data_IF_456830389044
#
_entry.id   IF_456830389044
#
_cell.length_a   1.000
_cell.length_b   1.000
_cell.length_c   1.000
_cell.angle_alpha   90.00
_cell.angle_beta   90.00
_cell.angle_gamma   90.00
#
_symmetry.space_group_name_H-M   'P 1'
#
loop_
_entity.id
_entity.type
_entity.pdbx_description
1 polymer ?
#
# COMPACT_ATOMS: atom_id res chain seq x y z
N UNK A 1 -19.77 3.20 25.25
CA UNK A 1 -18.50 4.31 24.35
C UNK A 1 -18.76 3.84 23.08
N UNK A 2 -19.53 4.66 22.72
CA UNK A 2 -19.93 4.51 20.93
C UNK A 2 -18.77 5.55 20.56
N UNK A 3 -17.82 4.68 19.39
CA UNK A 3 -16.91 5.50 18.59
C UNK A 3 -17.37 5.89 17.36
N UNK A 4 -17.93 7.22 17.38
CA UNK A 4 -18.19 8.13 16.86
C UNK A 4 -17.13 8.86 15.83
N UNK A 5 -16.15 8.39 14.96
CA UNK A 5 -15.53 9.12 13.97
C UNK A 5 -15.24 8.24 13.35
N UNK A 6 -15.67 8.01 11.61
CA UNK A 6 -15.09 7.49 10.80
C UNK A 6 -15.09 8.65 10.22
N UNK A 7 -13.41 8.80 9.90
CA UNK A 7 -13.02 9.59 8.83
C UNK A 7 -12.76 8.86 7.63
N UNK A 8 -13.09 9.17 6.52
CA UNK A 8 -12.92 8.71 5.51
C UNK A 8 -11.63 9.15 4.71
N UNK A 9 -10.60 8.50 4.45
CA UNK A 9 -9.39 9.08 3.96
C UNK A 9 -9.81 8.96 2.65
N UNK A 10 -9.50 10.13 1.53
CA UNK A 10 -10.05 10.40 0.72
C UNK A 10 -8.02 11.35 0.20
N UNK A 11 -7.35 9.90 -0.24
CA UNK A 11 -6.32 9.93 -0.89
C UNK A 11 -6.68 10.43 -2.25
N UNK A 12 -6.24 11.71 -2.85
CA UNK A 12 -6.24 12.11 -3.68
C UNK A 12 -5.24 12.60 -4.10
N UNK A 13 -4.77 12.09 -5.26
CA UNK A 13 -3.17 12.04 -6.52
C UNK A 13 -3.02 13.52 -6.30
N UNK A 14 -2.48 14.62 -5.49
CA UNK A 14 -1.71 15.91 -5.50
C UNK A 14 -0.64 15.46 -6.53
N UNK A 15 -0.68 15.30 -7.81
CA UNK A 15 0.33 15.59 -8.87
C UNK A 15 0.58 15.10 -9.87
N UNK A 16 0.88 16.37 -11.12
CA UNK A 16 1.01 15.80 -12.31
C UNK A 16 1.44 14.74 -12.84
N UNK A 17 1.34 13.30 -12.84
CA UNK A 17 1.90 12.37 -12.96
C UNK A 17 1.00 11.49 -13.90
N UNK A 18 1.28 11.41 -15.46
CA UNK A 18 0.79 10.69 -16.48
C UNK A 18 0.11 9.51 -16.05
N UNK A 19 -1.27 9.66 -16.17
CA UNK A 19 -2.44 8.17 -16.12
C UNK A 19 -2.00 7.72 -14.20
N UNK A 20 -3.34 8.46 -13.53
CA UNK A 20 -3.30 7.67 -12.32
C UNK A 20 -2.89 6.63 -12.31
N UNK A 21 -2.14 6.33 -11.06
CA UNK A 21 -1.97 4.71 -10.60
C UNK A 21 -2.89 4.68 -9.84
N UNK A 22 -4.06 3.47 -10.17
CA UNK A 22 -4.89 2.87 -9.74
C UNK A 22 -4.47 2.71 -8.15
N UNK A 23 -4.52 2.82 -7.24
CA UNK A 23 -4.10 2.47 -5.58
C UNK A 23 -5.45 1.54 -5.38
N UNK A 24 -5.57 0.30 -5.11
CA UNK A 24 -6.22 -0.69 -5.44
C UNK A 24 -6.19 -0.63 -3.13
N UNK A 25 -5.10 -0.50 -2.82
CA UNK A 25 -4.93 -1.40 -1.45
C UNK A 25 -4.04 -0.46 -0.94
N UNK A 26 -4.45 0.00 0.27
CA UNK A 26 -2.91 0.91 1.58
C UNK A 26 -3.34 0.42 3.23
N UNK A 27 -2.38 0.54 3.91
CA UNK A 27 -2.44 -0.20 5.47
C UNK A 27 -1.30 1.12 6.03
N UNK A 28 -1.73 1.41 7.18
CA UNK A 28 -1.08 1.70 8.17
C UNK A 28 -0.38 1.01 9.33
N UNK A 29 0.53 1.49 9.55
CA UNK A 29 1.82 0.89 10.66
C UNK A 29 0.79 1.56 11.61
N UNK A 30 0.85 0.39 12.96
CA UNK A 30 -0.60 0.78 13.94
C UNK A 30 0.08 2.14 15.00
N UNK A 31 1.34 1.94 15.11
CA UNK A 31 1.99 2.80 16.34
C UNK A 31 2.89 3.73 15.64
N UNK A 32 3.34 3.96 14.32
CA UNK A 32 4.29 4.71 13.40
C UNK A 32 3.15 5.46 12.25
N UNK A 33 3.75 6.73 11.99
CA UNK A 33 3.12 7.41 11.45
C UNK A 33 4.00 7.14 9.89
N UNK A 34 3.08 5.63 9.29
CA UNK A 34 3.75 5.52 7.79
C UNK A 34 2.25 4.71 7.06
N UNK A 35 2.56 5.17 6.18
CA UNK A 35 1.40 4.21 5.17
C UNK A 35 2.23 3.62 4.32
N UNK A 36 1.62 2.44 3.96
CA UNK A 36 1.69 1.33 2.55
C UNK A 36 1.13 1.76 1.59
N UNK A 37 1.23 1.92 0.52
CA UNK A 37 0.18 1.47 -0.98
C UNK A 37 0.70 0.59 -1.62
N UNK A 38 -0.52 -0.10 -2.17
CA UNK A 38 0.19 -0.98 -3.56
C UNK A 38 -0.29 -0.27 -4.54
N UNK A 39 0.46 -0.65 -5.71
CA UNK A 39 0.37 0.35 -7.47
C UNK A 39 0.79 -0.54 -8.13
N UNK A 40 -0.17 -1.68 -9.11
CA UNK A 40 0.51 -2.37 -9.89
C UNK A 40 1.11 -3.20 -9.01
N UNK A 41 2.50 -4.00 -9.74
CA UNK A 41 3.27 -4.45 -8.91
C UNK A 41 4.38 -4.20 -7.32
N UNK A 42 4.03 -2.69 -7.97
CA UNK A 42 5.34 -2.38 -6.31
C UNK A 42 3.90 -2.07 -5.06
N UNK A 43 5.18 -1.85 -4.34
CA UNK A 43 5.03 -1.54 -2.95
C UNK A 43 5.35 -0.05 -2.98
N UNK A 44 4.86 1.39 -2.05
CA UNK A 44 5.44 2.27 -2.20
C UNK A 44 5.23 2.50 -0.38
N UNK A 45 6.23 2.82 0.40
CA UNK A 45 5.64 3.74 1.77
C UNK A 45 6.05 5.33 2.04
N UNK A 46 5.75 5.79 2.98
CA UNK A 46 5.11 6.89 2.69
C UNK A 46 5.70 7.28 4.12
N UNK A 47 6.34 8.54 4.89
CA UNK A 47 5.84 9.06 5.78
C UNK A 47 4.59 9.84 5.56
N UNK A 48 3.99 9.36 6.48
CA UNK A 48 2.22 10.08 6.92
C UNK A 48 2.49 11.33 6.98
N UNK A 49 3.27 12.23 8.20
CA UNK A 49 3.56 13.10 8.85
C UNK A 49 3.92 14.16 7.27
N UNK A 50 4.51 13.87 6.42
CA UNK A 50 5.02 14.88 5.01
C UNK A 50 4.53 14.56 3.95
N UNK A 51 3.96 13.43 3.93
CA UNK A 51 4.00 12.59 2.73
C UNK A 51 5.04 12.14 1.63
N UNK A 52 6.02 11.99 2.57
CA UNK A 52 7.43 12.38 1.37
C UNK A 52 7.23 10.76 1.34
N UNK A 53 7.74 9.87 0.10
CA UNK A 53 8.01 8.54 -0.19
C UNK A 53 9.78 8.63 0.65
N UNK A 54 9.55 7.05 1.22
CA UNK A 54 10.26 6.74 2.39
C UNK A 54 10.82 5.29 1.29
N UNK A 55 10.32 4.29 0.71
CA UNK A 55 10.64 3.24 -0.19
C UNK A 55 9.58 2.71 -1.56
N UNK A 56 10.46 2.43 -2.34
CA UNK A 56 9.47 1.45 -3.04
C UNK A 56 10.21 0.24 -3.32
N UNK A 57 9.39 -0.64 -3.39
CA UNK A 57 9.66 -2.64 -3.83
C UNK A 57 8.91 -2.52 -5.10
N UNK A 58 9.31 -3.12 -5.73
CA UNK A 58 9.17 -4.17 -6.66
C UNK A 58 8.81 -5.47 -6.43
N UNK A 59 7.24 -5.83 -6.09
CA UNK A 59 7.40 -7.19 -5.47
C UNK A 59 6.88 -8.31 -7.25
N UNK A 60 6.80 -8.06 -7.96
CA UNK A 60 6.56 -9.02 -9.67
C UNK A 60 5.23 -9.23 -9.45
N UNK A 61 4.26 -8.86 -8.77
CA UNK A 61 2.90 -9.45 -8.83
C UNK A 61 1.90 -8.38 -8.30
N UNK A 62 0.96 -8.49 -8.55
CA UNK A 62 -0.56 -7.56 -7.94
C UNK A 62 -0.63 -8.03 -6.49
N UNK A 63 -0.45 -7.54 -5.65
CA UNK A 63 -1.00 -7.31 -4.41
C UNK A 63 -2.13 -7.30 -3.96
N UNK A 64 -3.27 -8.29 -3.16
CA UNK A 64 -4.35 -8.01 -3.25
C UNK A 64 -4.64 -8.27 -1.83
N UNK A 65 -4.00 -7.94 -1.33
CA UNK A 65 -3.94 -7.42 0.44
C UNK A 65 -3.16 -7.16 1.32
N UNK A 66 -2.35 -6.40 2.03
CA UNK A 66 -1.39 -5.96 2.93
C UNK A 66 -1.94 -5.88 4.45
N UNK A 67 -0.92 -5.33 4.99
CA UNK A 67 -1.11 -5.04 6.38
C UNK A 67 0.75 -4.95 7.04
N UNK A 68 0.60 -4.19 8.03
CA UNK A 68 1.70 -3.70 8.89
C UNK A 68 1.68 -5.16 9.91
N UNK A 69 2.60 -5.87 9.86
CA UNK A 69 3.08 -6.59 11.16
C UNK A 69 3.10 -5.76 12.58
N UNK A 70 1.87 -6.13 13.46
CA UNK A 70 1.77 -4.90 14.99
C UNK A 70 2.80 -5.56 15.60
N UNK A 71 3.42 -6.82 15.51
CA UNK A 71 4.01 -7.54 16.29
C UNK A 71 6.32 -7.11 16.22
N UNK A 72 6.28 -7.06 14.86
CA UNK A 72 8.08 -6.99 14.43
C UNK A 72 7.90 -5.34 13.64
N UNK A 73 9.09 -4.87 13.87
CA UNK A 73 8.90 -3.32 13.30
C UNK A 73 9.07 -3.23 11.92
N UNK A 74 8.52 -2.18 11.12
CA UNK A 74 8.87 -2.15 10.19
C UNK A 74 8.70 -3.36 9.09
N UNK A 75 7.87 -4.19 9.39
CA UNK A 75 7.63 -5.94 8.25
C UNK A 75 6.11 -5.14 7.67
N UNK A 76 6.22 -5.32 6.45
CA UNK A 76 4.49 -5.57 5.26
C UNK A 76 4.47 -6.48 5.40
N UNK A 77 3.25 -7.34 5.42
CA UNK A 77 2.82 -8.66 4.90
C UNK A 77 1.97 -8.48 3.60
N UNK A 78 2.10 -8.92 2.71
CA UNK A 78 1.22 -9.22 0.89
C UNK A 78 1.01 -10.16 1.04
N UNK A 79 -0.36 -9.88 0.56
CA UNK A 79 -0.99 -11.84 -0.61
C UNK A 79 -1.15 -11.50 -1.87
N UNK A 80 0.06 -11.57 -2.34
CA UNK A 80 -0.16 -12.10 -3.95
C UNK A 80 -0.53 -12.69 -4.75
N UNK A 81 -1.34 -11.81 -5.94
CA UNK A 81 -1.86 -12.86 -6.96
C UNK A 81 -0.50 -13.52 -8.07
N UNK A 82 -0.83 -14.64 -8.10
CA UNK A 82 0.41 -15.53 -9.00
C UNK A 82 -0.42 -15.74 -9.97
N UNK A 83 -0.68 -15.20 -11.18
CA UNK A 83 -1.13 -15.58 -12.17
C UNK A 83 0.32 -16.33 -13.11
N UNK A 84 -0.13 -18.01 -12.85
CA UNK A 84 0.85 -18.62 -13.23
C UNK A 84 -0.02 -18.65 -14.67
N UNK A 85 1.40 -17.57 -15.77
CA UNK A 85 1.09 -18.18 -17.01
C UNK A 85 2.20 -19.26 -17.75
N UNK A 86 1.02 -20.07 -18.01
CA UNK A 86 1.29 -21.66 -18.48
C UNK A 86 1.77 -21.37 -19.82
N UNK A 87 3.31 -21.25 -20.08
CA UNK A 87 3.64 -21.47 -21.35
C UNK A 87 3.13 -22.85 -22.14
N UNK A 88 2.70 -22.70 -22.94
CA UNK A 88 2.38 -23.53 -23.86
C UNK A 88 0.47 -24.44 -23.91
N UNK A 89 -0.01 -23.53 -25.07
CA UNK A 89 -0.74 -24.11 -26.43
C UNK A 89 -0.52 -23.69 -27.70
#
# INVERSE_FOLDING_TARGET
MEWTTVQHLDLWHVGNCSKPFQLHIATFHPTQALVAIASGTYIIEFDAYTGSKISLINIGAHVLRMSYSPTSGHVIIAILEVSSFLPYS
#
